data_IF_616304061976
#
_entry.id   IF_616304061976
#
_cell.length_a   1.000
_cell.length_b   1.000
_cell.length_c   1.000
_cell.angle_alpha   90.00
_cell.angle_beta   90.00
_cell.angle_gamma   90.00
#
_symmetry.space_group_name_H-M   'P 1'
#
loop_
_entity.id
_entity.type
_entity.pdbx_description
1 polymer ?
#
# COMPACT_ATOMS: atom_id res chain seq x y z
N UNK A 1 17.53 8.13 16.14
CA UNK A 1 16.30 7.02 15.82
C UNK A 1 15.41 8.31 15.18
N UNK A 2 14.57 7.36 14.11
CA UNK A 2 13.70 8.24 13.14
C UNK A 2 12.37 7.56 13.74
N UNK A 3 11.73 8.25 15.00
CA UNK A 3 10.93 7.92 15.48
C UNK A 3 9.22 8.75 14.20
N UNK A 4 8.17 8.24 13.97
CA UNK A 4 7.36 8.79 13.25
C UNK A 4 6.24 8.06 13.57
N UNK A 5 4.71 8.87 14.62
CA UNK A 5 3.68 7.63 14.98
C UNK A 5 2.44 7.86 13.90
N UNK A 6 1.82 7.75 14.16
CA UNK A 6 0.23 7.38 13.44
C UNK A 6 -0.38 8.99 13.06
N UNK A 7 -0.29 9.90 13.96
CA UNK A 7 -0.14 10.98 13.70
C UNK A 7 0.52 11.52 12.39
N UNK A 8 1.63 11.83 12.92
CA UNK A 8 3.07 12.15 11.42
C UNK A 8 2.54 11.76 10.40
N UNK A 9 2.19 9.95 10.36
CA UNK A 9 1.92 9.39 9.25
C UNK A 9 0.66 9.78 8.58
N UNK A 10 -0.50 10.20 9.13
CA UNK A 10 -1.48 10.83 8.98
C UNK A 10 -1.49 12.38 8.02
N UNK A 11 -0.67 12.87 8.91
CA UNK A 11 -0.60 14.32 8.51
C UNK A 11 0.32 14.14 6.99
N UNK A 12 1.30 13.49 6.72
CA UNK A 12 1.97 13.48 5.64
C UNK A 12 1.44 12.93 4.46
N UNK A 13 0.65 12.00 4.62
CA UNK A 13 -0.14 11.28 3.75
C UNK A 13 -1.37 12.70 2.95
N UNK A 14 -1.62 13.37 4.15
CA UNK A 14 -2.71 14.28 3.83
C UNK A 14 -2.14 15.37 3.14
N UNK A 15 -0.92 15.81 3.29
CA UNK A 15 -0.13 16.53 2.89
C UNK A 15 0.29 16.37 1.29
N UNK A 16 0.35 15.53 0.87
CA UNK A 16 1.19 14.73 -0.25
C UNK A 16 -0.14 14.03 -0.74
N UNK A 17 -0.98 13.86 -0.46
CA UNK A 17 -2.31 13.05 -1.52
C UNK A 17 -2.65 13.19 -2.70
N UNK A 18 -1.88 14.92 -3.01
CA UNK A 18 -1.88 14.82 -4.62
C UNK A 18 -1.46 14.19 -5.51
N UNK A 19 -0.24 13.45 -4.92
CA UNK A 19 0.92 12.97 -5.78
C UNK A 19 0.43 11.51 -6.33
N UNK A 20 -0.74 10.95 -5.59
CA UNK A 20 -1.78 9.67 -6.02
C UNK A 20 -2.74 10.29 -7.32
N UNK A 21 -2.77 9.14 -8.02
CA UNK A 21 -3.92 9.22 -9.06
C UNK A 21 -4.76 8.51 -8.44
N UNK A 22 -6.20 8.91 -8.95
CA UNK A 22 -7.41 8.80 -8.53
C UNK A 22 -7.83 7.73 -8.62
N UNK A 23 -7.42 7.08 -9.88
CA UNK A 23 -8.14 5.81 -10.87
C UNK A 23 -7.96 4.32 -10.04
N UNK A 24 -7.43 4.13 -8.91
CA UNK A 24 -7.03 3.23 -8.16
C UNK A 24 -8.22 2.22 -7.44
N UNK A 25 -8.25 1.40 -8.32
CA UNK A 25 -9.87 0.28 -7.51
C UNK A 25 -9.44 -0.31 -6.69
N UNK A 26 -8.78 -0.64 -6.22
CA UNK A 26 -8.62 -1.17 -4.57
C UNK A 26 -6.90 -0.79 -3.91
N UNK A 27 -6.90 -0.88 -2.50
CA UNK A 27 -5.65 -0.90 -2.22
C UNK A 27 -5.91 -2.03 -0.92
N UNK A 28 -3.85 -2.61 -1.40
CA UNK A 28 -3.63 -3.59 -0.79
C UNK A 28 -2.84 -3.33 0.04
N UNK A 29 -2.94 -3.38 1.64
CA UNK A 29 -1.65 -3.43 2.52
C UNK A 29 -0.40 -4.55 3.00
N UNK A 30 0.80 -4.00 2.79
CA UNK A 30 1.81 -5.20 3.34
C UNK A 30 2.03 -5.45 4.68
N UNK A 31 1.01 -6.30 5.43
CA UNK A 31 1.11 -6.77 6.65
C UNK A 31 2.29 -6.47 6.83
N UNK A 32 3.18 -6.16 8.69
CA UNK A 32 1.59 -5.81 9.18
C UNK A 32 1.49 -4.39 9.76
N UNK A 33 2.38 -3.19 9.78
CA UNK A 33 2.84 -2.07 9.77
C UNK A 33 2.13 -1.07 8.04
N UNK A 34 2.45 -1.81 7.17
CA UNK A 34 1.49 -1.22 5.59
C UNK A 34 0.10 -1.38 6.32
N UNK A 35 -0.12 -2.05 6.65
CA UNK A 35 -1.57 -1.94 7.05
C UNK A 35 -1.83 -0.26 7.30
N UNK A 36 -1.32 0.25 8.45
CA UNK A 36 -2.06 1.20 8.36
C UNK A 36 -2.30 2.85 7.38
N UNK A 37 -0.92 2.73 6.58
CA UNK A 37 -1.23 3.46 5.62
C UNK A 37 -2.23 3.23 4.60
N UNK A 38 -2.71 1.88 4.55
CA UNK A 38 -3.37 1.50 3.38
C UNK A 38 -4.73 1.56 4.10
N UNK A 39 -4.80 1.51 4.83
CA UNK A 39 -6.54 2.02 5.22
C UNK A 39 -6.73 3.48 5.53
N UNK A 40 -5.55 4.20 5.56
CA UNK A 40 -6.03 5.64 5.99
C UNK A 40 -6.33 6.22 4.39
N UNK A 41 -5.60 5.43 3.20
CA UNK A 41 -5.33 5.90 2.22
C UNK A 41 -6.65 5.63 1.36
N UNK A 42 -7.18 4.55 1.80
CA UNK A 42 -8.42 3.65 1.53
C UNK A 42 -9.67 4.96 1.94
N UNK A 43 -9.43 5.47 2.69
CA UNK A 43 -10.90 6.10 3.70
C UNK A 43 -10.74 7.47 2.64
N UNK A 44 -9.32 8.00 2.65
CA UNK A 44 -9.25 8.89 1.79
C UNK A 44 -9.61 9.41 0.44
N UNK A 45 -9.15 7.60 -0.15
CA UNK A 45 -9.59 7.91 -1.59
C UNK A 45 -10.68 7.37 -1.99
N UNK A 46 -11.42 7.01 -1.16
CA UNK A 46 -13.28 6.09 -1.11
C UNK A 46 -12.84 4.57 -1.72
N UNK A 47 -11.85 3.74 -1.33
CA UNK A 47 -11.58 2.77 -2.18
C UNK A 47 -11.72 1.66 -1.46
N UNK A 48 -11.96 0.17 -1.61
CA UNK A 48 -11.83 -0.79 -0.79
C UNK A 48 -10.35 -1.34 -0.20
N UNK A 49 -10.10 -1.45 1.09
CA UNK A 49 -8.96 -2.19 1.01
C UNK A 49 -8.85 -3.36 1.65
N UNK A 50 -7.23 -4.29 1.56
CA UNK A 50 -7.44 -5.81 2.07
C UNK A 50 -5.70 -5.32 1.77
N UNK A 51 -5.47 -6.68 2.79
CA UNK A 51 -4.07 -7.34 3.06
C UNK A 51 -3.78 -8.27 2.10
N UNK A 52 -2.29 -7.93 1.85
CA UNK A 52 -1.82 -8.66 0.37
C UNK A 52 -2.03 -10.52 0.79
N UNK A 53 -1.66 -11.13 2.05
CA UNK A 53 -2.14 -12.48 1.69
C UNK A 53 -3.37 -12.65 1.73
N UNK A 54 -4.87 -12.32 2.12
CA UNK A 54 -5.99 -12.18 1.36
C UNK A 54 -6.18 -11.67 -0.24
N UNK A 55 -5.09 -10.86 -0.11
CA UNK A 55 -5.92 -10.53 -1.78
C UNK A 55 -4.94 -11.60 -2.75
N UNK A 56 -3.97 -11.98 -2.19
CA UNK A 56 -3.22 -13.81 -2.96
C UNK A 56 -4.10 -14.57 -3.18
N UNK A 57 -5.33 -14.78 -1.95
CA UNK A 57 -6.25 -15.80 -1.96
C UNK A 57 -7.53 -15.14 -2.56
N UNK A 58 -7.32 -14.17 -3.38
CA UNK A 58 -9.02 -13.59 -3.78
C UNK A 58 -9.83 -13.11 -2.67
N UNK A 59 -8.81 -13.12 -1.58
CA UNK A 59 -10.37 -12.56 -0.61
C UNK A 59 -10.13 -10.80 -0.02
N UNK A 60 -11.64 -10.01 -0.96
CA UNK A 60 -11.76 -8.60 -0.71
C UNK A 60 -13.00 -8.52 -0.41
N UNK A 61 -13.22 -8.63 1.10
CA UNK A 61 -14.04 -8.08 2.42
C UNK A 61 -15.30 -6.81 1.76
N UNK A 62 -16.55 -7.12 1.35
CA UNK A 62 -17.47 -6.03 1.40
C UNK A 62 -17.43 -5.80 2.26
N UNK A 63 -17.57 -3.91 2.76
CA UNK A 63 -17.64 -3.00 4.08
C UNK A 63 -18.63 -3.11 4.53
N UNK A 64 -19.12 -3.67 5.93
CA UNK A 64 -19.87 -3.66 6.52
C UNK A 64 -20.79 -5.12 6.65
N UNK A 65 -20.60 -5.71 5.60
CA UNK A 65 -21.33 -7.54 5.24
C UNK A 65 -20.12 -8.73 5.84
N UNK A 66 -20.73 -9.36 6.68
CA UNK A 66 -19.76 -10.45 7.32
C UNK A 66 -19.91 -11.63 6.03
N UNK A 67 -19.03 -11.88 5.49
CA UNK A 67 -19.00 -13.21 4.82
C UNK A 67 -19.00 -12.96 3.49
N UNK A 68 -19.18 -11.89 3.33
CA UNK A 68 -19.20 -11.17 1.59
C UNK A 68 -17.80 -10.75 1.33
N UNK A 69 -17.94 -11.05 -0.37
CA UNK A 69 -16.74 -10.91 -0.75
C UNK A 69 -16.65 -10.33 -1.99
N UNK A 70 -15.80 -9.31 -2.66
CA UNK A 70 -15.87 -8.57 -4.09
C UNK A 70 -15.61 -9.74 -4.88
N UNK A 71 -15.64 -10.02 -6.26
CA UNK A 71 -15.24 -10.37 -7.38
C UNK A 71 -13.91 -9.94 -7.41
N UNK A 72 -12.69 -10.37 -7.22
CA UNK A 72 -11.61 -10.02 -7.44
C UNK A 72 -11.28 -9.56 -9.05
N UNK A 73 -11.56 -10.00 -9.62
CA UNK A 73 -11.47 -9.85 -11.38
C UNK A 73 -12.32 -8.12 -11.64
N UNK A 74 -13.24 -7.94 -10.54
CA UNK A 74 -14.02 -6.46 -10.99
C UNK A 74 -12.94 -5.06 -10.82
N UNK A 75 -11.80 -5.77 -10.18
CA UNK A 75 -10.50 -4.34 -9.99
C UNK A 75 -9.71 -4.78 -10.80
N UNK A 76 -8.96 -3.49 -11.60
CA UNK A 76 -7.93 -3.53 -12.83
C UNK A 76 -6.81 -3.09 -12.04
N UNK A 77 -7.08 -1.55 -11.65
CA UNK A 77 -5.88 -0.74 -11.04
C UNK A 77 -5.79 -0.80 -9.64
N UNK A 78 -4.46 -1.25 -8.81
CA UNK A 78 -4.19 -1.97 -7.77
C UNK A 78 -2.64 -1.13 -7.41
N UNK A 79 -2.93 -0.74 -5.94
CA UNK A 79 -1.86 -0.05 -5.16
C UNK A 79 -1.28 -0.85 -4.44
N UNK A 80 -0.06 -1.26 -4.55
CA UNK A 80 -0.17 -2.12 -2.70
C UNK A 80 0.84 -0.96 -2.58
N UNK A 81 0.69 -0.82 -0.63
CA UNK A 81 1.02 -0.14 0.33
C UNK A 81 1.57 -0.31 0.87
N UNK A 82 3.32 -0.24 1.64
CA UNK A 82 3.85 -0.40 2.76
C UNK A 82 4.22 0.79 3.31
N UNK A 83 4.68 0.59 4.57
CA UNK A 83 5.12 2.05 5.82
C UNK A 83 6.50 2.62 5.51
N UNK A 84 7.03 1.92 4.54
CA UNK A 84 8.77 2.09 5.22
C UNK A 84 9.26 1.21 4.22
N UNK A 85 10.64 1.81 3.54
CA UNK A 85 11.42 0.66 2.53
C UNK A 85 12.61 1.21 3.25
N UNK A 86 13.71 -0.05 3.69
CA UNK A 86 15.02 0.48 3.97
C UNK A 86 15.50 -0.14 3.04
N UNK A 87 16.02 -1.55 3.17
CA UNK A 87 16.29 -2.43 2.23
C UNK A 87 16.14 -2.97 0.94
N UNK A 88 14.50 -2.86 0.82
CA UNK A 88 14.10 -3.58 0.28
C UNK A 88 13.33 -4.87 -0.34
N UNK A 89 13.65 -5.62 0.74
CA UNK A 89 13.21 -7.03 0.86
C UNK A 89 11.89 -7.70 0.75
N UNK A 90 11.04 -6.59 1.90
CA UNK A 90 10.17 -7.02 1.59
C UNK A 90 9.13 -6.62 0.63
N UNK A 91 9.52 -5.51 -0.16
CA UNK A 91 8.74 -5.03 -1.33
C UNK A 91 9.02 -6.41 -2.60
N UNK A 92 10.43 -6.58 -2.73
CA UNK A 92 10.95 -7.60 -2.97
C UNK A 92 10.04 -8.97 -3.38
N UNK A 93 10.12 -9.47 -2.07
CA UNK A 93 9.04 -10.53 -1.48
C UNK A 93 7.82 -10.21 -1.86
N UNK A 94 7.29 -9.39 -1.90
CA UNK A 94 5.84 -9.11 -2.58
C UNK A 94 5.83 -9.20 -3.90
N UNK A 95 6.84 -8.13 -4.53
CA UNK A 95 6.66 -7.93 -6.30
C UNK A 95 6.95 -10.13 -6.64
N UNK A 96 7.66 -10.63 -5.78
CA UNK A 96 7.51 -11.89 -6.69
C UNK A 96 5.84 -12.57 -6.13
N UNK A 97 5.91 -12.82 -5.24
CA UNK A 97 4.48 -13.17 -4.94
C UNK A 97 3.52 -12.65 -5.93
N UNK A 98 3.87 -11.51 -6.13
CA UNK A 98 2.44 -10.78 -7.33
C UNK A 98 3.16 -11.02 -8.68
N UNK A 99 3.79 -11.57 -9.00
CA UNK A 99 4.44 -11.74 -10.37
C UNK A 99 3.63 -12.43 -11.74
N UNK A 100 2.73 -13.92 -10.81
CA UNK A 100 2.01 -14.10 -12.03
C UNK A 100 0.52 -13.79 -11.94
N UNK A 101 0.11 -12.78 -10.99
CA UNK A 101 -0.97 -11.64 -11.19
C UNK A 101 -0.77 -10.27 -11.99
N UNK A 102 -0.06 -10.10 -12.41
CA UNK A 102 0.40 -8.72 -13.07
C UNK A 102 0.28 -8.83 -14.15
N UNK A 103 -0.44 -10.14 -15.42
CA UNK A 103 -1.15 -10.02 -16.79
C UNK A 103 -2.91 -9.76 -16.48
N UNK A 104 -3.20 -9.77 -15.53
CA UNK A 104 -4.75 -9.88 -14.85
C UNK A 104 -4.98 -8.17 -13.78
N UNK A 105 -3.60 -7.51 -13.87
CA UNK A 105 -3.87 -6.37 -13.26
C UNK A 105 -2.97 -5.16 -13.28
N UNK A 106 -3.47 -3.90 -13.41
CA UNK A 106 -2.06 -2.94 -13.25
C UNK A 106 -2.00 -3.02 -12.05
N UNK A 107 -0.58 -2.83 -11.59
CA UNK A 107 -0.39 -3.26 -9.80
C UNK A 107 0.59 -2.01 -9.90
N UNK A 108 0.58 -1.40 -9.25
CA UNK A 108 2.10 0.31 -8.35
C UNK A 108 2.17 -0.64 -6.96
N UNK A 109 2.67 0.75 -6.83
CA UNK A 109 3.80 0.72 -5.29
C UNK A 109 4.51 1.55 -4.64
N UNK A 110 3.72 1.62 -3.41
CA UNK A 110 3.75 3.28 -2.83
C UNK A 110 3.94 2.91 -1.58
N UNK A 111 5.18 3.40 -0.60
CA UNK A 111 5.74 3.49 0.68
C UNK A 111 5.21 4.82 1.05
N UNK A 112 5.22 5.10 2.47
CA UNK A 112 5.19 6.91 2.90
C UNK A 112 6.56 6.99 3.17
N UNK A 113 7.36 6.29 3.81
CA UNK A 113 8.95 6.68 3.87
C UNK A 113 9.74 5.37 2.83
N UNK A 114 10.28 6.77 2.64
CA UNK A 114 11.52 5.82 1.87
C UNK A 114 13.22 6.55 1.85
N UNK A 115 14.47 5.67 2.14
CA UNK A 115 15.00 6.40 2.23
C UNK A 115 15.81 6.66 0.88
N UNK A 116 16.56 7.49 0.55
CA UNK A 116 16.99 8.21 -0.24
C UNK A 116 17.44 7.31 -1.62
N UNK A 117 17.85 6.09 -1.14
CA UNK A 117 18.57 5.15 -2.28
C UNK A 117 17.95 4.36 -2.93
N UNK A 118 16.33 4.28 -2.26
CA UNK A 118 15.36 3.44 -2.52
C UNK A 118 14.14 3.78 -2.97
N UNK A 119 14.16 5.39 -3.50
CA UNK A 119 13.29 5.74 -4.44
C UNK A 119 12.49 5.40 -5.56
N UNK A 120 13.37 4.68 -6.33
CA UNK A 120 13.32 4.06 -7.75
C UNK A 120 12.43 2.30 -7.47
N UNK A 121 12.52 2.25 -6.39
CA UNK A 121 11.85 1.04 -6.09
C UNK A 121 10.13 1.20 -5.89
N UNK A 122 9.80 1.71 -5.76
CA UNK A 122 8.87 2.45 -5.70
C UNK A 122 7.86 3.42 -6.75
N UNK A 123 6.69 3.06 -7.28
CA UNK A 123 5.76 3.93 -8.34
C UNK A 123 5.66 5.52 -7.63
N UNK A 124 5.34 5.42 -6.45
CA UNK A 124 4.55 6.88 -5.05
C UNK A 124 5.21 5.97 -3.98
N UNK A 125 5.95 7.53 -3.36
CA UNK A 125 6.18 7.65 -1.94
C UNK A 125 6.13 9.05 -1.83
N UNK A 126 6.05 9.26 -0.32
CA UNK A 126 5.65 10.52 0.48
C UNK A 126 6.56 10.73 1.27
N UNK A 127 7.83 10.73 2.05
CA UNK A 127 8.98 11.25 2.43
C UNK A 127 9.64 10.53 1.78
N UNK A 128 11.22 11.26 1.84
CA UNK A 128 12.32 10.86 2.28
C UNK A 128 12.73 10.99 3.59
N UNK A 129 13.67 9.97 4.16
CA UNK A 129 14.21 9.70 5.20
C UNK A 129 15.62 8.77 5.58
N UNK A 130 16.42 9.66 6.56
CA UNK A 130 17.72 9.18 6.38
C UNK A 130 18.08 7.77 6.80
N UNK A 131 16.94 7.25 8.11
CA UNK A 131 17.30 6.47 8.50
C UNK A 131 16.00 5.46 8.77
N UNK A 132 16.04 4.37 8.53
CA UNK A 132 14.24 3.20 8.58
C UNK A 132 13.73 3.93 9.92
N UNK A 133 12.47 3.65 9.33
CA UNK A 133 11.73 4.44 10.88
C UNK A 133 11.02 3.37 11.71
N UNK A 134 10.58 3.83 12.54
CA UNK A 134 9.97 2.46 13.74
C UNK A 134 8.62 3.24 14.11
N UNK A 135 7.58 2.06 14.42
CA UNK A 135 6.29 2.70 14.86
C UNK A 135 6.31 2.14 16.32
#
# INVERSE_FOLDING_TARGET
MNYRNIKDLNEIILKRLYILPRNFDLIVGIPRSGMFPANLLALYLNRPVTDLDSFLNGHVYKAGERGQFFDIKQFKKILIVDDSIASGSALNKCKEQLKQLESNFEIRYCAVYVIPSKTDVVDYYFETVPLPRYF
#
